data_IF_060145527947
#
_entry.id   IF_060145527947
#
_cell.length_a   1.000
_cell.length_b   1.000
_cell.length_c   1.000
_cell.angle_alpha   90.00
_cell.angle_beta   90.00
_cell.angle_gamma   90.00
#
_symmetry.space_group_name_H-M   'P 1'
#
loop_
_entity.id
_entity.type
_entity.pdbx_description
1 polymer ?
#
# COMPACT_ATOMS: atom_id res chain seq x y z
N UNK A 1 -0.71 -24.41 12.10
CA UNK A 1 -0.20 -24.54 11.01
C UNK A 1 -0.51 -22.96 10.52
N UNK A 2 -0.03 -22.07 10.09
CA UNK A 2 -0.35 -21.08 9.72
C UNK A 2 -0.53 -20.89 8.44
N UNK A 3 -1.82 -20.45 7.79
CA UNK A 3 -2.47 -20.91 6.85
C UNK A 3 -2.15 -19.86 6.04
N UNK A 4 -0.83 -19.63 5.07
CA UNK A 4 -0.12 -18.55 4.51
C UNK A 4 0.36 -18.35 3.42
N UNK A 5 0.22 -19.85 2.46
CA UNK A 5 0.06 -19.83 1.75
C UNK A 5 -1.00 -19.14 0.75
N UNK A 6 0.04 -18.23 -0.93
CA UNK A 6 -1.04 -18.12 -1.38
C UNK A 6 -0.93 -18.71 -2.71
N UNK A 7 -1.80 -18.96 -3.93
CA UNK A 7 -1.93 -19.74 -4.84
C UNK A 7 -2.10 -18.79 -6.22
N UNK A 8 -1.93 -19.66 -7.56
CA UNK A 8 -2.07 -18.73 -8.73
C UNK A 8 -2.38 -20.32 -9.51
N UNK A 9 -3.30 -20.48 -9.53
CA UNK A 9 -3.76 -21.71 -9.76
C UNK A 9 -3.58 -22.05 -11.34
N UNK A 10 -3.68 -21.45 -11.77
CA UNK A 10 -3.76 -21.28 -13.47
C UNK A 10 -2.03 -21.35 -14.22
N UNK A 11 -1.37 -20.60 -13.43
CA UNK A 11 0.10 -20.03 -13.37
C UNK A 11 0.70 -21.74 -12.55
N UNK A 12 0.02 -22.95 -12.09
CA UNK A 12 0.64 -23.86 -11.31
C UNK A 12 1.88 -23.37 -10.10
N UNK A 13 1.86 -21.98 -9.48
CA UNK A 13 2.60 -21.54 -8.81
C UNK A 13 1.72 -21.61 -7.14
N UNK A 14 2.58 -22.06 -6.40
CA UNK A 14 2.50 -22.00 -4.76
C UNK A 14 3.26 -21.28 -3.96
N UNK A 15 2.76 -20.25 -3.31
CA UNK A 15 3.85 -19.66 -2.45
C UNK A 15 3.98 -20.04 -1.41
N UNK A 16 4.40 -21.01 -0.57
CA UNK A 16 4.42 -21.67 0.92
C UNK A 16 4.75 -20.57 1.87
N UNK A 17 4.19 -20.41 3.37
CA UNK A 17 4.49 -20.18 3.98
C UNK A 17 5.20 -18.22 3.81
N UNK A 18 4.37 -17.37 2.85
CA UNK A 18 4.11 -15.87 2.97
C UNK A 18 3.90 -15.78 4.14
N UNK A 19 4.69 -15.07 4.56
CA UNK A 19 4.57 -14.09 5.89
C UNK A 19 4.01 -12.59 6.04
N UNK A 20 3.46 -12.14 6.95
CA UNK A 20 2.61 -10.83 6.74
C UNK A 20 3.82 -9.89 7.86
N UNK A 21 4.96 -10.44 8.69
CA UNK A 21 5.52 -10.42 9.71
C UNK A 21 7.07 -10.86 10.28
N UNK A 22 8.37 -10.10 10.06
CA UNK A 22 9.17 -10.77 11.18
C UNK A 22 8.99 -10.64 12.70
N UNK A 23 9.03 -11.60 13.31
CA UNK A 23 9.47 -11.68 14.55
C UNK A 23 10.90 -11.28 14.58
N UNK A 24 11.32 -10.32 16.12
CA UNK A 24 12.63 -10.15 16.83
C UNK A 24 12.26 -10.57 17.87
N UNK A 25 12.55 -11.57 18.52
CA UNK A 25 11.77 -12.08 20.12
C UNK A 25 10.34 -11.58 20.11
N UNK A 26 9.48 -10.88 21.06
CA UNK A 26 8.67 -10.19 21.43
C UNK A 26 7.81 -9.11 20.42
N UNK A 27 8.81 -8.94 19.49
CA UNK A 27 8.29 -7.86 18.83
C UNK A 27 8.29 -8.01 17.28
N UNK A 28 6.78 -7.69 16.64
CA UNK A 28 6.77 -7.54 15.37
C UNK A 28 7.04 -6.64 14.59
N UNK A 29 7.31 -7.05 13.70
CA UNK A 29 7.71 -6.10 12.21
C UNK A 29 6.82 -6.28 10.85
N UNK A 30 5.76 -5.44 10.36
CA UNK A 30 4.80 -5.74 9.58
C UNK A 30 5.85 -5.57 8.47
N UNK A 31 6.01 -6.61 6.97
CA UNK A 31 6.31 -6.28 5.50
C UNK A 31 6.13 -4.97 5.14
N UNK A 32 4.63 -4.84 5.15
CA UNK A 32 3.80 -3.86 5.40
C UNK A 32 4.71 -2.73 5.20
N UNK A 33 5.10 -2.43 6.49
CA UNK A 33 5.66 -1.36 7.23
C UNK A 33 7.50 -1.04 6.39
N UNK A 34 7.84 -2.24 6.48
CA UNK A 34 9.18 -2.34 5.78
C UNK A 34 9.34 -1.66 4.33
N UNK A 35 8.15 -2.19 3.63
CA UNK A 35 7.68 -1.90 1.94
C UNK A 35 7.29 -0.64 2.01
N UNK A 36 6.87 -0.13 2.33
CA UNK A 36 6.43 1.45 2.66
C UNK A 36 7.39 2.46 2.64
N UNK A 37 7.86 1.69 3.90
CA UNK A 37 9.51 2.56 4.75
C UNK A 37 10.44 2.92 3.43
N UNK A 38 10.89 1.37 2.27
CA UNK A 38 11.73 1.38 1.05
C UNK A 38 11.28 2.28 0.23
N UNK A 39 10.00 2.51 -0.10
CA UNK A 39 9.07 2.65 -0.96
C UNK A 39 9.38 4.04 -0.99
N UNK A 40 9.81 5.16 0.30
CA UNK A 40 9.37 6.13 0.56
C UNK A 40 11.45 6.70 0.27
N UNK A 41 12.22 5.91 0.96
CA UNK A 41 13.46 5.56 0.44
C UNK A 41 13.73 6.00 -0.87
N UNK A 42 13.34 5.12 -1.74
CA UNK A 42 13.66 5.07 -2.95
C UNK A 42 12.96 6.23 -3.77
N UNK A 43 11.78 6.52 -3.53
CA UNK A 43 11.48 7.19 -4.08
C UNK A 43 11.70 8.24 -4.33
N UNK A 44 12.20 8.92 -2.69
CA UNK A 44 13.41 9.97 -1.95
C UNK A 44 14.43 9.96 -3.21
N UNK A 45 14.86 8.99 -3.47
CA UNK A 45 16.43 8.66 -4.13
C UNK A 45 16.39 9.02 -5.87
N UNK A 46 15.09 9.00 -6.28
CA UNK A 46 14.30 8.91 -7.30
C UNK A 46 13.97 10.59 -7.71
N UNK A 47 13.61 11.02 -6.71
CA UNK A 47 13.19 12.63 -6.58
C UNK A 47 14.44 13.62 -6.67
N UNK A 48 15.40 12.85 -6.24
CA UNK A 48 16.68 13.47 -5.93
C UNK A 48 17.54 13.42 -7.09
N UNK A 49 17.46 12.74 -7.69
CA UNK A 49 18.27 12.13 -9.35
C UNK A 49 17.94 12.76 -9.93
N UNK A 50 16.50 13.21 -9.98
CA UNK A 50 16.18 13.79 -10.98
C UNK A 50 16.06 15.44 -10.81
N UNK A 51 16.15 15.88 -9.54
CA UNK A 51 16.13 16.90 -9.35
C UNK A 51 17.61 17.59 -9.97
N UNK A 52 18.45 16.83 -9.73
CA UNK A 52 20.22 17.14 -9.98
C UNK A 52 20.09 17.16 -11.55
N UNK A 53 19.33 16.17 -12.17
CA UNK A 53 19.41 16.08 -14.03
C UNK A 53 18.83 17.11 -14.33
N UNK A 54 17.64 17.69 -13.71
CA UNK A 54 16.67 19.37 -14.41
C UNK A 54 17.68 20.38 -13.65
N UNK A 55 18.83 20.50 -12.96
CA UNK A 55 19.95 21.61 -12.23
C UNK A 55 19.00 22.03 -10.80
N UNK A 56 17.94 21.40 -10.11
CA UNK A 56 17.36 21.43 -9.00
C UNK A 56 18.00 21.58 -7.78
N UNK A 57 18.05 21.83 -6.38
CA UNK A 57 18.49 21.36 -5.32
C UNK A 57 18.05 20.21 -5.05
N UNK A 58 18.65 18.98 -4.72
CA UNK A 58 18.07 17.74 -4.22
C UNK A 58 17.88 17.58 -2.88
N UNK A 59 18.42 18.79 -1.94
CA UNK A 59 18.23 18.65 -0.63
C UNK A 59 16.76 19.11 0.21
N UNK A 60 15.97 19.69 -0.94
CA UNK A 60 14.80 20.45 -1.00
C UNK A 60 13.85 19.35 -1.00
N UNK A 61 14.12 17.87 -1.31
CA UNK A 61 12.98 17.12 -1.79
C UNK A 61 13.35 16.27 -0.13
N UNK A 62 14.38 16.34 0.49
CA UNK A 62 14.46 14.89 1.46
C UNK A 62 14.09 16.36 2.99
N UNK A 63 13.88 17.89 2.65
CA UNK A 63 13.20 18.62 3.51
C UNK A 63 11.89 18.81 3.83
N UNK A 64 11.49 18.82 2.35
CA UNK A 64 10.15 18.69 1.88
C UNK A 64 9.60 17.41 2.68
N UNK A 65 9.88 16.09 2.54
CA UNK A 65 9.84 14.39 3.24
C UNK A 65 9.23 14.74 4.43
N UNK A 66 10.49 15.53 5.39
CA UNK A 66 10.28 15.42 6.36
C UNK A 66 9.05 16.61 7.07
N UNK A 67 8.91 17.67 5.92
CA UNK A 67 7.63 18.69 6.69
C UNK A 67 6.67 18.01 6.54
N UNK A 68 6.59 16.77 5.47
CA UNK A 68 5.18 16.28 4.89
C UNK A 68 4.59 15.40 5.96
N UNK A 69 5.63 14.68 6.48
CA UNK A 69 5.46 13.01 7.37
C UNK A 69 4.64 13.16 8.67
N UNK A 70 4.89 14.45 9.09
CA UNK A 70 3.45 14.30 10.82
C UNK A 70 2.34 15.14 10.06
N UNK A 71 2.16 15.79 8.90
CA UNK A 71 1.21 16.41 8.43
C UNK A 71 0.10 15.32 8.19
N UNK A 72 0.81 14.72 7.05
CA UNK A 72 0.26 13.68 6.66
C UNK A 72 -0.86 12.40 7.27
N UNK A 73 0.57 12.34 8.27
CA UNK A 73 -0.49 10.86 9.28
C UNK A 73 -1.17 11.41 10.19
N UNK A 74 -1.44 13.03 10.55
CA UNK A 74 -2.48 13.45 10.79
C UNK A 74 -3.67 13.90 10.08
N UNK A 75 -3.46 14.44 8.95
CA UNK A 75 -4.58 14.58 7.56
C UNK A 75 -5.21 13.21 7.53
N UNK A 76 -4.12 12.09 7.47
CA UNK A 76 -4.94 10.82 6.91
C UNK A 76 -5.78 10.06 8.34
N UNK A 77 -5.12 10.36 9.42
CA UNK A 77 -6.19 10.36 10.77
C UNK A 77 -7.42 10.62 10.67
N UNK A 78 -7.13 12.10 10.41
CA UNK A 78 -8.58 12.97 10.83
C UNK A 78 -9.29 12.69 9.55
N UNK A 79 -9.13 12.21 8.37
CA UNK A 79 -10.00 12.02 7.36
C UNK A 79 -10.69 10.59 7.76
N UNK A 80 -9.98 9.79 7.72
CA UNK A 80 -10.41 8.40 8.66
C UNK A 80 -11.65 8.67 9.66
N UNK A 81 -11.05 9.36 10.56
CA UNK A 81 -11.82 9.62 11.91
C UNK A 81 -13.39 9.97 11.69
N UNK A 82 -13.42 10.87 10.60
CA UNK A 82 -14.65 11.75 10.19
C UNK A 82 -15.16 10.98 9.52
N UNK A 83 -14.75 10.21 8.46
CA UNK A 83 -15.58 9.18 7.47
C UNK A 83 -15.94 8.13 8.13
N UNK A 84 -15.70 7.81 9.67
CA UNK A 84 -15.83 6.79 11.05
C UNK A 84 -16.35 6.83 11.75
N UNK A 85 -17.04 8.30 12.40
CA UNK A 85 -17.14 8.83 13.50
C UNK A 85 -18.01 7.46 14.20
N UNK A 86 -18.38 7.27 13.81
CA UNK A 86 -19.23 6.57 14.62
C UNK A 86 -18.97 5.38 15.77
N UNK A 87 -17.68 5.02 14.74
CA UNK A 87 -16.67 4.21 15.91
C UNK A 87 -15.77 4.90 16.95
N UNK A 88 -15.88 5.94 16.85
CA UNK A 88 -15.20 6.78 17.63
C UNK A 88 -15.87 7.56 18.71
N UNK A 89 -17.16 8.01 18.54
CA UNK A 89 -17.79 8.89 19.10
C UNK A 89 -18.28 9.04 20.88
N UNK A 90 -18.06 7.08 20.94
CA UNK A 90 -18.38 6.70 22.53
C UNK A 90 -16.98 6.55 23.00
N UNK A 91 -16.02 6.59 22.51
CA UNK A 91 -14.65 6.46 23.15
C UNK A 91 -13.72 7.45 22.04
N UNK A 92 -13.36 8.75 22.75
CA UNK A 92 -12.84 9.88 21.80
C UNK A 92 -11.01 9.71 22.07
N UNK A 93 -10.60 9.10 22.97
CA UNK A 93 -9.23 8.45 23.19
C UNK A 93 -8.88 7.90 22.65
N UNK A 94 -9.57 6.81 21.78
CA UNK A 94 -9.09 6.16 20.58
C UNK A 94 -8.87 6.88 19.27
N UNK A 95 -9.01 7.74 18.88
CA UNK A 95 -8.67 8.90 17.92
C UNK A 95 -7.07 9.18 18.09
N UNK A 96 -6.62 8.94 19.29
CA UNK A 96 -5.29 8.65 18.89
C UNK A 96 -4.28 7.74 19.38
N UNK A 97 -4.99 6.56 19.41
CA UNK A 97 -4.47 5.20 18.73
C UNK A 97 -4.27 4.73 17.64
N UNK A 98 -3.31 5.14 17.28
CA UNK A 98 -2.82 4.67 15.55
C UNK A 98 -2.48 3.47 15.64
N UNK A 99 -2.21 2.40 16.52
CA UNK A 99 -1.66 0.96 16.33
C UNK A 99 -2.88 0.42 16.13
N UNK A 100 -4.33 0.37 16.19
CA UNK A 100 -5.31 0.18 15.65
C UNK A 100 -5.57 -0.22 14.07
N UNK A 101 -4.51 1.03 13.61
CA UNK A 101 -4.94 1.52 12.13
C UNK A 101 -6.08 2.63 11.81
N UNK A 102 -6.48 2.68 10.81
CA UNK A 102 -7.55 4.02 10.87
C UNK A 102 -6.46 5.23 10.32
N UNK A 103 -6.31 5.03 9.14
CA UNK A 103 -5.45 6.18 8.16
C UNK A 103 -5.88 6.07 7.02
N UNK A 104 -6.37 6.94 7.07
CA UNK A 104 -7.35 7.44 5.28
C UNK A 104 -6.38 8.03 4.60
N UNK A 105 -6.10 6.99 3.31
CA UNK A 105 -4.83 7.53 2.04
C UNK A 105 -5.45 9.15 1.28
N UNK A 106 -6.42 9.21 1.11
CA UNK A 106 -7.16 10.63 0.97
C UNK A 106 -6.10 11.81 1.55
N UNK A 107 -6.71 11.54 3.08
CA UNK A 107 -6.74 12.65 4.04
C UNK A 107 -4.89 12.63 4.01
N UNK A 108 -4.41 11.32 3.93
CA UNK A 108 -2.66 11.81 3.93
C UNK A 108 -2.04 12.54 2.55
N UNK A 109 -2.65 11.83 1.83
CA UNK A 109 -2.51 12.97 0.30
C UNK A 109 -2.67 14.48 -0.21
N UNK A 110 -3.98 14.56 0.61
CA UNK A 110 -4.34 15.56 0.71
C UNK A 110 -3.45 16.75 1.43
N UNK A 111 -2.93 16.72 2.64
CA UNK A 111 -2.01 16.50 3.34
C UNK A 111 -1.10 17.39 3.09
N UNK A 112 -0.37 16.14 2.36
CA UNK A 112 1.11 16.64 1.60
C UNK A 112 1.05 17.42 0.43
N UNK A 113 0.05 17.30 0.05
CA UNK A 113 -0.26 18.50 -1.15
C UNK A 113 -0.48 20.40 -0.50
N UNK A 114 -1.01 19.86 0.68
CA UNK A 114 -1.53 21.38 1.77
C UNK A 114 -0.07 21.81 1.85
N UNK A 115 0.83 20.65 2.27
CA UNK A 115 2.45 21.21 2.65
C UNK A 115 3.26 20.97 1.78
N UNK A 116 2.85 20.74 0.57
CA UNK A 116 3.87 20.73 -0.84
C UNK A 116 4.23 22.39 -0.84
N UNK A 117 2.53 23.50 -1.41
CA UNK A 117 2.01 24.27 -1.26
C UNK A 117 2.53 25.56 -0.70
N UNK A 118 2.28 24.99 0.66
CA UNK A 118 2.95 25.80 1.82
C UNK A 118 4.82 25.90 1.71
N UNK A 119 5.45 24.96 1.69
CA UNK A 119 6.98 24.11 1.85
C UNK A 119 7.33 25.11 0.35
N UNK A 120 6.88 24.84 -0.68
CA UNK A 120 7.12 25.30 -1.94
C UNK A 120 6.86 27.41 -1.94
N UNK A 121 6.01 27.94 -1.60
CA UNK A 121 5.67 29.10 -1.12
C UNK A 121 7.25 29.85 0.04
N UNK A 122 7.36 29.09 1.67
CA UNK A 122 8.25 29.57 2.31
C UNK A 122 9.61 29.21 1.45
N UNK A 123 9.81 27.97 0.93
CA UNK A 123 11.38 28.09 0.33
C UNK A 123 11.21 28.70 -1.28
N UNK A 124 10.64 29.50 -1.54
CA UNK A 124 10.66 30.08 -3.01
C UNK A 124 10.75 29.18 -4.33
N UNK A 125 9.91 28.18 -4.10
CA UNK A 125 9.71 27.10 -5.16
C UNK A 125 8.73 26.88 -5.70
N UNK A 126 8.59 26.05 -6.92
CA UNK A 126 7.38 26.16 -7.98
C UNK A 126 7.33 25.03 -7.28
N UNK A 127 6.12 24.83 -6.93
CA UNK A 127 5.03 23.91 -6.39
C UNK A 127 4.56 22.95 -7.80
N UNK A 128 4.33 23.44 -8.89
CA UNK A 128 4.42 22.40 -9.92
C UNK A 128 5.34 21.64 -10.56
N UNK A 129 6.87 22.40 -10.25
CA UNK A 129 8.08 21.87 -11.03
C UNK A 129 8.14 20.84 -9.73
N UNK A 130 8.25 21.08 -8.40
CA UNK A 130 8.58 19.88 -7.70
C UNK A 130 7.85 18.88 -7.50
N UNK A 131 5.84 19.04 -8.00
CA UNK A 131 5.32 18.30 -8.24
C UNK A 131 5.91 17.13 -9.58
N UNK A 132 6.05 17.29 -10.29
CA UNK A 132 6.52 17.36 -11.81
C UNK A 132 7.89 16.41 -12.04
N UNK A 133 9.55 16.37 -10.63
CA UNK A 133 10.18 15.69 -10.91
C UNK A 133 9.69 15.13 -9.42
N UNK A 134 9.12 14.98 -8.26
CA UNK A 134 8.41 13.92 -8.12
C UNK A 134 7.90 12.75 -8.23
N UNK A 135 7.35 12.72 -9.47
CA UNK A 135 6.18 11.88 -9.99
C UNK A 135 6.66 10.72 -10.36
N UNK A 136 8.18 10.73 -10.52
CA UNK A 136 8.83 9.15 -10.86
C UNK A 136 8.63 8.67 -9.34
N UNK A 137 9.36 8.91 -8.60
CA UNK A 137 9.31 8.50 -6.98
C UNK A 137 8.12 8.36 -6.47
N UNK A 138 7.12 8.95 -6.41
CA UNK A 138 5.78 8.30 -6.40
C UNK A 138 5.15 7.43 -7.34
N UNK A 139 5.67 7.20 -8.36
CA UNK A 139 5.18 5.71 -8.87
C UNK A 139 5.68 4.99 -8.28
N UNK A 140 6.76 4.79 -8.19
CA UNK A 140 8.14 3.66 -7.73
C UNK A 140 7.16 3.40 -5.99
N UNK A 141 6.90 4.27 -5.64
CA UNK A 141 6.21 4.38 -4.17
C UNK A 141 5.10 3.45 -4.38
N UNK A 142 3.91 4.15 -5.07
CA UNK A 142 2.96 2.98 -5.62
C UNK A 142 3.34 1.41 -5.95
N UNK A 143 4.11 1.34 -6.58
CA UNK A 143 4.82 -0.07 -7.15
C UNK A 143 5.04 -0.74 -6.21
N UNK A 144 5.69 -0.05 -5.31
CA UNK A 144 6.58 -0.74 -3.98
C UNK A 144 5.14 -1.28 -2.93
N UNK A 145 4.06 -0.02 -2.84
CA UNK A 145 2.80 -0.01 -1.72
C UNK A 145 2.03 -1.13 -2.36
N UNK A 146 1.61 -1.15 -3.45
CA UNK A 146 0.97 -2.75 -4.03
C UNK A 146 1.36 -3.95 -3.16
N UNK A 147 2.74 -4.35 -3.81
CA UNK A 147 3.58 -5.47 -2.89
C UNK A 147 3.48 -5.21 -1.41
N UNK A 148 3.18 -4.22 -0.76
CA UNK A 148 2.80 -4.06 0.65
C UNK A 148 1.36 -4.79 1.39
N UNK A 149 0.11 -4.32 0.19
CA UNK A 149 -1.54 -4.96 0.22
C UNK A 149 -1.32 -6.32 0.03
N UNK A 150 -0.30 -7.20 -1.27
CA UNK A 150 0.17 -8.42 -1.36
C UNK A 150 0.51 -9.60 -0.02
N UNK A 151 1.77 -8.54 0.61
CA UNK A 151 2.13 -9.34 2.23
C UNK A 151 0.84 -9.43 3.46
N UNK A 152 -0.06 -8.36 2.81
CA UNK A 152 -0.94 -8.14 4.04
C UNK A 152 -2.34 -8.83 3.70
N UNK A 153 -2.67 -9.55 2.39
CA UNK A 153 -3.47 -9.90 1.77
C UNK A 153 -4.83 -9.17 1.89
N UNK A 154 -4.70 -7.70 0.90
CA UNK A 154 -5.32 -6.42 1.35
C UNK A 154 -5.57 -5.99 -0.09
N UNK A 155 -6.96 -5.19 -0.50
CA UNK A 155 -6.76 -4.44 -1.71
C UNK A 155 -7.34 -5.58 -2.74
N UNK A 156 -7.20 -6.92 -2.71
CA UNK A 156 -7.77 -7.27 -3.55
C UNK A 156 -9.12 -7.11 -4.88
N UNK A 157 -9.32 -7.81 -5.73
CA UNK A 157 -10.33 -7.60 -6.74
C UNK A 157 -11.30 -8.38 -6.13
N UNK A 158 -12.79 -8.05 -6.86
CA UNK A 158 -13.93 -9.30 -6.92
C UNK A 158 -13.49 -11.18 -6.87
N UNK A 159 -14.18 -11.65 -7.23
CA UNK A 159 -14.30 -12.95 -8.09
C UNK A 159 -14.13 -13.43 -8.93
N UNK A 160 -12.89 -13.98 -9.50
CA UNK A 160 -12.38 -14.58 -10.69
C UNK A 160 -11.94 -15.99 -10.83
N UNK A 161 -11.93 -16.29 -12.32
CA UNK A 161 -11.26 -17.48 -12.49
C UNK A 161 -10.50 -17.31 -14.14
N UNK A 162 -9.83 -16.27 -13.67
CA UNK A 162 -9.25 -15.46 -14.85
C UNK A 162 -7.76 -16.40 -15.02
N UNK A 163 -6.72 -16.24 -15.67
CA UNK A 163 -5.18 -17.01 -16.20
C UNK A 163 -4.60 -16.04 -14.95
N UNK A 164 -5.02 -15.23 -14.20
CA UNK A 164 -3.77 -14.81 -12.82
C UNK A 164 -5.04 -14.68 -11.73
N UNK A 165 -5.86 -15.46 -11.61
CA UNK A 165 -6.41 -15.76 -10.55
C UNK A 165 -5.64 -16.18 -9.41
N UNK A 166 -5.90 -15.21 -8.02
CA UNK A 166 -5.13 -15.81 -6.96
C UNK A 166 -5.91 -16.59 -5.99
N UNK A 167 -5.46 -17.51 -5.01
CA UNK A 167 -6.24 -18.01 -4.27
C UNK A 167 -5.68 -17.73 -2.74
N UNK A 168 -6.43 -17.40 -1.63
CA UNK A 168 -5.51 -17.29 -0.59
C UNK A 168 -6.95 -17.92 0.90
N UNK A 169 -6.17 -18.76 1.39
CA UNK A 169 -7.12 -19.47 2.42
C UNK A 169 -8.03 -18.54 3.29
N UNK A 170 -9.06 -19.12 3.32
CA UNK A 170 -10.31 -18.23 4.43
C UNK A 170 -10.15 -18.39 5.52
N UNK A 171 -8.89 -19.68 6.06
CA UNK A 171 -9.02 -19.59 7.24
C UNK A 171 -7.97 -18.18 7.88
N UNK A 172 -6.95 -17.64 7.27
CA UNK A 172 -6.20 -16.68 7.16
C UNK A 172 -7.67 -15.59 7.24
N UNK A 173 -8.44 -15.31 7.09
CA UNK A 173 -9.20 -14.02 7.53
C UNK A 173 -10.19 -14.45 8.54
N UNK A 174 -10.51 -15.70 8.82
CA UNK A 174 -10.82 -16.50 9.72
C UNK A 174 -10.07 -16.18 11.24
N UNK A 175 -8.50 -16.16 11.29
CA UNK A 175 -7.60 -16.06 12.15
C UNK A 175 -7.01 -14.87 12.43
N UNK A 176 -7.83 -13.49 11.77
CA UNK A 176 -7.58 -11.89 11.67
C UNK A 176 -9.09 -11.81 11.75
N UNK A 177 -9.79 -12.13 12.01
CA UNK A 177 -11.15 -11.71 12.51
C UNK A 177 -11.87 -10.53 11.03
N UNK A 178 -11.17 -10.92 9.84
CA UNK A 178 -11.58 -10.27 8.74
C UNK A 178 -12.52 -10.70 7.34
N UNK A 179 -13.04 -11.87 8.04
CA UNK A 179 -14.24 -12.44 7.07
C UNK A 179 -15.42 -11.30 6.94
N UNK A 180 -15.95 -10.52 7.19
CA UNK A 180 -16.55 -9.52 7.36
C UNK A 180 -16.02 -8.38 5.89
N UNK A 181 -15.29 -8.36 5.83
CA UNK A 181 -14.58 -7.77 4.36
C UNK A 181 -14.75 -8.46 3.08
N UNK A 182 -15.03 -10.22 3.47
CA UNK A 182 -15.69 -10.34 2.29
C UNK A 182 -16.94 -10.96 1.79
N UNK A 183 -17.93 -10.70 2.95
CA UNK A 183 -19.42 -10.36 2.88
C UNK A 183 -19.76 -9.47 1.80
N UNK A 184 -19.41 -8.20 1.38
CA UNK A 184 -19.95 -7.41 0.83
C UNK A 184 -19.34 -7.72 -0.45
N UNK A 185 -18.85 -8.26 -1.02
CA UNK A 185 -17.93 -8.69 -2.26
C UNK A 185 -18.54 -9.64 -3.24
N UNK A 186 -19.34 -10.63 -2.56
CA UNK A 186 -19.79 -11.76 -3.09
C UNK A 186 -18.48 -12.84 -3.49
N UNK A 187 -17.43 -12.84 -2.66
CA UNK A 187 -16.68 -13.46 -2.89
C UNK A 187 -17.00 -15.02 -2.10
N UNK A 188 -17.22 -14.91 -0.91
CA UNK A 188 -18.06 -16.14 -0.11
C UNK A 188 -19.16 -17.39 -1.20
N UNK A 189 -19.40 -16.87 -1.95
CA UNK A 189 -20.65 -17.41 -2.55
C UNK A 189 -19.80 -18.34 -3.84
N UNK A 190 -18.45 -18.07 -3.97
CA UNK A 190 -17.06 -19.16 -5.08
C UNK A 190 -16.29 -19.31 -4.06
N UNK A 191 -15.86 -19.82 -3.24
CA UNK A 191 -14.97 -20.65 -2.76
C UNK A 191 -14.59 -21.78 -3.06
N UNK A 192 -13.29 -21.76 -3.05
CA UNK A 192 -12.75 -23.49 -4.04
C UNK A 192 -12.16 -24.13 -2.88
N UNK A 193 -12.75 -25.12 -2.71
CA UNK A 193 -12.36 -25.95 -1.71
C UNK A 193 -11.14 -27.21 -2.38
N UNK A 194 -9.74 -27.15 -1.52
CA UNK A 194 -8.82 -27.89 -2.26
C UNK A 194 -8.34 -29.05 -0.98
N UNK A 195 -7.91 -30.05 -1.19
CA UNK A 195 -7.49 -31.05 -0.16
C UNK A 195 -5.73 -30.71 0.30
N UNK A 196 -5.36 -30.45 0.72
CA UNK A 196 -3.90 -29.91 1.48
C UNK A 196 -3.43 -30.49 2.56
N UNK A 197 -2.82 -31.49 2.41
CA UNK A 197 -1.69 -32.46 3.19
C UNK A 197 -3.19 -33.18 4.10
N UNK A 198 -3.78 -33.44 3.49
CA UNK A 198 -5.14 -34.56 3.66
C UNK A 198 -6.51 -33.62 4.55
N UNK A 199 -6.31 -32.19 4.93
CA UNK A 199 -7.26 -31.33 4.96
C UNK A 199 -7.82 -31.30 4.23
N UNK A 200 -9.07 -30.54 4.17
CA UNK A 200 -9.60 -29.68 3.71
C UNK A 200 -10.01 -28.43 3.40
N UNK A 201 -9.36 -27.50 2.37
CA UNK A 201 -9.21 -26.20 3.22
C UNK A 201 -10.28 -25.20 1.91
N UNK A 202 -10.94 -24.63 2.45
CA UNK A 202 -11.55 -23.38 1.41
C UNK A 202 -10.81 -22.25 1.00
N UNK A 203 -10.62 -21.72 0.28
CA UNK A 203 -9.50 -20.88 -0.57
C UNK A 203 -11.10 -19.81 -1.14
N UNK A 204 -10.37 -18.42 -1.10
CA UNK A 204 -11.00 -17.22 -1.36
C UNK A 204 -10.32 -17.23 -2.80
N UNK A 205 -10.77 -17.29 -4.41
CA UNK A 205 -10.31 -16.99 -5.72
C UNK A 205 -10.63 -15.65 -5.67
N UNK A 206 -9.93 -14.78 -6.03
CA UNK A 206 -9.83 -13.09 -6.16
C UNK A 206 -8.94 -12.78 -7.45
N UNK A 207 -9.06 -11.56 -8.10
CA UNK A 207 -8.25 -10.82 -9.03
C UNK A 207 -6.94 -9.81 -8.03
N UNK A 208 -5.90 -10.42 -8.27
CA UNK A 208 -4.44 -9.79 -7.77
C UNK A 208 -4.65 -8.32 -8.25
N UNK A 209 -5.26 -7.54 -7.63
CA UNK A 209 -4.80 -6.02 -8.46
C UNK A 209 -3.66 -5.51 -7.81
N UNK A 210 -2.97 -5.80 -6.92
CA UNK A 210 -1.65 -5.72 -6.43
C UNK A 210 -0.73 -5.53 -7.72
N UNK A 211 -0.90 -7.05 -8.72
CA UNK A 211 -0.22 -7.16 -9.64
C UNK A 211 -0.06 -6.35 -10.81
N UNK A 212 -1.86 -6.13 -11.15
CA UNK A 212 -2.32 -5.20 -12.16
C UNK A 212 -1.96 -3.55 -12.27
N UNK A 213 -2.02 -3.19 -10.86
CA UNK A 213 -1.76 -1.50 -10.67
C UNK A 213 -0.30 -1.67 -10.40
N UNK A 214 0.82 -2.78 -10.06
CA UNK A 214 1.69 -2.73 -9.81
C UNK A 214 2.43 -2.56 -11.43
N UNK A 215 1.97 -3.31 -12.42
CA UNK A 215 2.53 -3.45 -13.50
C UNK A 215 2.00 -2.37 -14.71
N UNK A 216 0.87 -1.67 -14.33
CA UNK A 216 0.20 -0.39 -14.86
C UNK A 216 1.51 0.75 -14.34
N UNK A 217 1.84 0.60 -13.26
CA UNK A 217 2.52 1.67 -12.95
C UNK A 217 4.18 1.85 -13.01
N UNK A 218 4.38 0.76 -13.17
CA UNK A 218 5.80 0.10 -13.82
C UNK A 218 6.09 0.86 -15.46
N UNK A 219 4.55 0.51 -16.10
CA UNK A 219 4.61 0.81 -17.63
C UNK A 219 4.75 2.43 -17.88
N UNK A 220 3.85 2.76 -16.74
CA UNK A 220 3.79 4.46 -16.69
C UNK A 220 5.57 4.78 -16.26
N UNK A 221 5.87 4.52 -15.77
CA UNK A 221 6.85 4.90 -14.96
C UNK A 221 8.38 4.74 -16.20
N UNK A 222 8.22 3.23 -16.74
CA UNK A 222 9.60 3.25 -17.96
C UNK A 222 8.62 4.00 -19.24
N UNK A 223 7.74 4.43 -19.62
CA UNK A 223 7.29 5.40 -20.09
C UNK A 223 8.22 7.00 -19.99
N UNK A 224 7.92 7.31 -18.76
CA UNK A 224 8.14 8.08 -18.15
C UNK A 224 10.16 9.02 -18.46
N UNK A 225 10.52 7.52 -18.28
CA UNK A 225 11.96 7.43 -18.28
C UNK A 225 12.52 7.68 -19.84
N UNK A 226 11.57 6.63 -20.84
CA UNK A 226 11.86 7.13 -22.01
C UNK A 226 12.13 8.40 -23.00
N UNK A 227 10.82 8.95 -22.11
CA UNK A 227 10.09 10.19 -22.49
C UNK A 227 11.38 11.52 -22.21
N UNK A 228 11.44 11.32 -20.63
CA UNK A 228 12.51 12.12 -20.25
C UNK A 228 13.41 12.48 -20.34
N UNK A 229 13.93 12.35 -21.54
CA UNK A 229 15.79 11.78 -22.29
C UNK A 229 15.48 13.51 -23.43
N UNK A 230 14.87 13.56 -23.81
CA UNK A 230 14.36 14.58 -25.02
C UNK A 230 13.46 16.12 -23.99
#
# INVERSE_FOLDING_TARGET
MQYTDIRFPHLGIVLSHVGRYISIGNFQIMFYGIIIACGFLAGLVVAQQEAKRTGQNPEIYMDYLLWMMIPAIIGARIYYVVFSWDAYKDNIPEIFNLRHGGLGIVGGVTMAIIVLLIFAKVRKQSALLMLDTMTMGLLLGQIMGRWGNFFNREAFGGYTNGPLAMQIPLKYFEQYGRVSELKTSGILDHLVTLTVNGENLSYIQVHPTFLYEGLWNLLILLCIFLYRKH
#
